data_IF_724468718251
#
_entry.id   IF_724468718251
#
_cell.length_a   1.000
_cell.length_b   1.000
_cell.length_c   1.000
_cell.angle_alpha   90.00
_cell.angle_beta   90.00
_cell.angle_gamma   90.00
#
_symmetry.space_group_name_H-M   'P 1'
#
loop_
_entity.id
_entity.type
_entity.pdbx_description
1 polymer ?
#
# COMPACT_ATOMS: atom_id res chain seq x y z
N UNK A 1 -31.61 33.27 0.71
CA UNK A 1 -31.67 31.58 0.65
C UNK A 1 -30.07 31.23 1.97
N UNK A 2 -30.57 31.13 2.91
CA UNK A 2 -29.05 30.51 4.06
C UNK A 2 -28.36 29.67 3.07
N UNK A 3 -27.08 29.65 3.00
CA UNK A 3 -26.24 28.70 2.61
C UNK A 3 -26.27 27.72 3.70
N UNK A 4 -27.16 26.81 4.20
CA UNK A 4 -27.63 25.74 5.22
C UNK A 4 -25.81 24.82 4.85
N UNK A 5 -25.27 25.51 3.89
CA UNK A 5 -23.99 24.32 3.69
C UNK A 5 -22.64 25.22 4.16
N UNK A 6 -22.23 26.58 4.65
CA UNK A 6 -21.34 27.23 5.21
C UNK A 6 -20.46 26.38 5.98
N UNK A 7 -21.23 26.16 7.38
CA UNK A 7 -20.97 25.21 8.11
C UNK A 7 -20.76 23.80 7.54
N UNK A 8 -18.95 23.26 6.87
CA UNK A 8 -18.68 21.77 7.10
C UNK A 8 -19.06 21.01 7.95
N UNK A 9 -19.02 21.18 9.00
CA UNK A 9 -19.72 20.26 10.44
C UNK A 9 -21.03 19.87 10.36
N UNK A 10 -22.14 20.57 9.88
CA UNK A 10 -23.01 20.47 9.78
C UNK A 10 -23.41 19.57 8.54
N UNK A 11 -22.48 19.74 7.14
CA UNK A 11 -22.73 18.71 6.10
C UNK A 11 -22.23 17.70 6.38
N UNK A 12 -21.20 17.33 6.97
CA UNK A 12 -20.75 15.89 7.45
C UNK A 12 -21.84 15.10 8.45
N UNK A 13 -22.29 15.77 9.57
CA UNK A 13 -23.26 15.33 10.17
C UNK A 13 -24.30 14.65 9.18
N UNK A 14 -25.18 15.70 8.20
CA UNK A 14 -26.34 15.72 7.53
C UNK A 14 -26.10 14.18 6.66
N UNK A 15 -24.69 14.52 5.89
CA UNK A 15 -24.06 13.07 5.18
C UNK A 15 -23.80 11.94 5.52
N UNK A 16 -23.68 11.86 7.02
CA UNK A 16 -23.74 10.84 7.78
C UNK A 16 -24.99 10.64 8.30
N UNK A 17 -26.25 11.05 8.62
CA UNK A 17 -27.26 10.86 8.84
C UNK A 17 -28.08 9.94 7.28
N UNK A 18 -27.49 10.44 6.12
CA UNK A 18 -28.06 9.82 4.57
C UNK A 18 -27.50 8.36 5.07
N UNK A 19 -26.25 8.58 4.83
CA UNK A 19 -25.75 7.12 5.08
C UNK A 19 -26.01 6.10 5.91
N UNK A 20 -26.34 6.48 7.15
CA UNK A 20 -26.80 6.05 8.03
C UNK A 20 -28.79 5.52 8.04
N UNK A 21 -29.57 6.23 7.35
CA UNK A 21 -30.77 5.75 6.71
C UNK A 21 -30.54 4.96 5.21
N UNK A 22 -29.63 4.83 4.83
CA UNK A 22 -29.49 3.42 3.22
C UNK A 22 -28.64 2.51 4.24
N UNK A 23 -27.96 2.62 5.50
CA UNK A 23 -28.06 1.17 5.90
C UNK A 23 -29.07 0.66 6.63
N UNK A 24 -29.91 1.30 7.55
CA UNK A 24 -30.91 0.97 7.93
C UNK A 24 -31.55 0.29 6.85
N UNK A 25 -32.23 0.86 6.10
CA UNK A 25 -33.09 0.78 4.68
C UNK A 25 -32.18 -1.08 4.17
N UNK A 26 -30.93 -1.15 4.08
CA UNK A 26 -30.27 -2.24 3.16
C UNK A 26 -30.17 -2.91 4.14
N UNK A 27 -30.01 -2.81 6.17
CA UNK A 27 -30.61 -3.86 6.59
C UNK A 27 -31.82 -4.81 7.31
N UNK A 28 -32.81 -3.58 6.90
CA UNK A 28 -34.08 -4.22 6.50
C UNK A 28 -34.70 -5.36 5.85
N UNK A 29 -33.75 -5.15 4.30
CA UNK A 29 -33.86 -5.87 3.35
C UNK A 29 -32.98 -7.29 3.64
N UNK A 30 -32.48 -7.38 5.09
CA UNK A 30 -31.40 -8.46 4.68
C UNK A 30 -30.16 -8.37 3.96
N UNK A 31 -29.94 -7.15 3.14
CA UNK A 31 -28.69 -6.97 2.45
C UNK A 31 -27.20 -7.16 2.65
N UNK A 32 -27.06 -6.34 4.12
CA UNK A 32 -26.36 -6.51 4.90
C UNK A 32 -25.34 -7.59 5.36
N UNK A 33 -24.39 -8.11 5.14
CA UNK A 33 -24.09 -8.98 6.21
C UNK A 33 -23.28 -8.91 7.19
N UNK A 34 -23.18 -9.64 8.52
CA UNK A 34 -22.79 -9.32 9.37
C UNK A 34 -21.37 -8.57 10.28
N UNK A 35 -20.32 -9.46 8.89
CA UNK A 35 -18.92 -8.72 9.08
C UNK A 35 -19.71 -7.07 9.07
N UNK A 36 -20.05 -6.25 7.40
CA UNK A 36 -20.49 -5.04 7.61
C UNK A 36 -21.26 -4.54 8.50
N UNK A 37 -22.24 -5.21 9.19
CA UNK A 37 -23.41 -4.63 9.78
C UNK A 37 -22.93 -4.19 11.49
N UNK A 38 -21.91 -5.35 11.61
CA UNK A 38 -20.66 -5.59 12.95
C UNK A 38 -19.87 -3.56 12.66
N UNK A 39 -19.38 -3.75 11.62
CA UNK A 39 -18.45 -2.15 11.43
C UNK A 39 -19.56 -0.91 11.07
N UNK A 40 -20.35 -1.00 10.86
CA UNK A 40 -21.99 -0.21 10.63
C UNK A 40 -22.09 0.31 11.78
N UNK A 41 -22.23 -0.66 13.31
CA UNK A 41 -22.57 -0.29 14.44
C UNK A 41 -21.47 0.50 14.87
N UNK A 42 -20.48 -0.04 14.84
CA UNK A 42 -18.83 0.48 15.29
C UNK A 42 -18.79 1.55 14.98
N UNK A 43 -19.06 2.09 13.56
CA UNK A 43 -19.22 3.76 13.03
C UNK A 43 -20.38 4.47 13.77
N UNK A 44 -21.21 3.55 13.83
CA UNK A 44 -22.41 4.68 14.52
C UNK A 44 -22.31 5.02 16.16
N UNK A 45 -22.20 3.86 16.50
CA UNK A 45 -21.61 3.87 18.61
C UNK A 45 -20.70 3.43 18.75
N UNK A 46 -19.39 4.61 19.05
CA UNK A 46 -18.27 3.95 18.86
C UNK A 46 -18.23 4.27 20.57
N UNK A 47 -18.96 4.18 21.57
CA UNK A 47 -18.81 3.46 22.74
C UNK A 47 -19.21 2.42 23.23
N UNK A 48 -19.96 2.09 22.79
CA UNK A 48 -20.77 0.63 22.58
C UNK A 48 -19.38 -0.52 22.50
N UNK A 49 -18.54 -0.24 21.47
CA UNK A 49 -17.34 -0.70 21.63
C UNK A 49 -16.01 -1.04 22.45
N UNK A 50 -15.96 -0.14 22.83
CA UNK A 50 -15.04 0.77 23.55
C UNK A 50 -14.28 -0.60 24.24
N UNK A 51 -14.96 -1.53 24.71
CA UNK A 51 -14.25 -3.42 25.04
C UNK A 51 -13.96 -4.25 24.31
N UNK A 52 -14.29 -3.81 22.77
CA UNK A 52 -13.48 -4.95 21.92
C UNK A 52 -11.90 -4.55 21.55
N UNK A 53 -11.37 -5.74 21.77
CA UNK A 53 -9.78 -5.79 21.82
C UNK A 53 -9.50 -4.92 19.98
N UNK A 54 -8.19 -3.94 20.22
CA UNK A 54 -7.74 -3.21 19.45
C UNK A 54 -7.17 -4.41 18.14
N UNK A 55 -7.66 -4.68 16.93
CA UNK A 55 -7.13 -5.49 16.19
C UNK A 55 -5.88 -5.10 15.60
N UNK A 56 -4.95 -6.14 15.67
CA UNK A 56 -3.66 -5.89 15.27
C UNK A 56 -3.15 -5.69 14.59
N UNK A 57 -2.15 -4.88 13.77
CA UNK A 57 -2.09 -4.02 12.21
C UNK A 57 -1.87 -5.10 11.25
N UNK A 58 -1.18 -6.45 11.84
CA UNK A 58 -1.66 -7.34 10.71
C UNK A 58 -3.25 -7.83 10.64
N UNK A 59 -3.95 -8.08 11.25
CA UNK A 59 -5.12 -8.11 11.03
C UNK A 59 -6.04 -6.78 10.24
N UNK A 60 -5.54 -5.60 10.18
CA UNK A 60 -6.11 -4.30 9.50
C UNK A 60 -5.86 -4.23 8.50
N UNK A 61 -4.73 -5.21 7.99
CA UNK A 61 -3.67 -4.94 6.59
C UNK A 61 -4.64 -6.41 6.04
N UNK A 62 -4.99 -7.45 5.90
CA UNK A 62 -5.68 -8.76 6.17
C UNK A 62 -7.29 -8.17 5.25
N UNK A 63 -7.89 -7.22 6.46
CA UNK A 63 -9.55 -7.11 6.48
C UNK A 63 -9.42 -5.94 5.14
N UNK A 64 -8.14 -5.25 4.56
CA UNK A 64 -7.89 -4.10 4.17
C UNK A 64 -7.63 -4.62 2.79
N UNK A 65 -7.00 -6.02 2.70
CA UNK A 65 -6.66 -6.86 0.95
C UNK A 65 -8.32 -7.31 1.68
N UNK A 66 -9.01 -8.55 2.05
CA UNK A 66 -10.21 -8.41 1.63
C UNK A 66 -10.93 -7.68 1.18
N UNK A 67 -11.50 -6.42 1.91
CA UNK A 67 -11.67 -5.22 1.16
C UNK A 67 -11.93 -5.29 -0.37
N UNK A 68 -10.53 -4.83 -0.48
CA UNK A 68 -10.09 -4.48 -1.95
C UNK A 68 -10.24 -5.94 -2.82
N UNK A 69 -9.79 -6.80 -2.46
CA UNK A 69 -10.36 -8.25 -3.42
C UNK A 69 -12.13 -8.53 -3.54
N UNK A 70 -12.63 -8.37 -2.62
CA UNK A 70 -14.18 -8.15 -2.79
C UNK A 70 -14.77 -7.14 -3.75
N UNK A 71 -14.49 -6.12 -3.24
CA UNK A 71 -14.62 -4.93 -4.17
C UNK A 71 -14.40 -4.97 -5.54
N UNK A 72 -12.96 -5.61 -5.59
CA UNK A 72 -12.48 -5.96 -7.23
C UNK A 72 -13.62 -7.17 -7.99
N UNK A 73 -13.93 -7.89 -7.23
CA UNK A 73 -14.82 -8.99 -7.78
C UNK A 73 -16.29 -8.72 -7.83
N UNK A 74 -16.90 -7.62 -7.03
CA UNK A 74 -18.40 -7.17 -7.42
C UNK A 74 -18.13 -6.27 -8.52
N UNK A 75 -16.78 -5.77 -8.72
CA UNK A 75 -16.61 -4.78 -9.96
C UNK A 75 -16.72 -5.23 -11.31
N UNK A 76 -16.18 -6.04 -10.92
CA UNK A 76 -15.81 -7.37 -12.31
C UNK A 76 -17.10 -8.15 -12.79
N UNK A 77 -18.31 -8.13 -11.57
CA UNK A 77 -19.20 -8.71 -12.08
C UNK A 77 -20.65 -7.56 -12.37
N UNK A 78 -20.25 -6.46 -12.25
CA UNK A 78 -21.05 -5.58 -12.57
C UNK A 78 -20.73 -4.94 -14.37
N UNK A 79 -19.53 -4.86 -14.65
CA UNK A 79 -19.03 -4.84 -16.37
C UNK A 79 -19.26 -5.98 -16.81
N UNK A 80 -19.04 -7.32 -16.11
CA UNK A 80 -19.80 -8.27 -16.67
C UNK A 80 -21.10 -8.58 -17.12
N UNK A 81 -21.89 -8.31 -15.90
CA UNK A 81 -23.42 -7.92 -16.27
C UNK A 81 -23.99 -6.30 -16.89
N UNK A 82 -23.19 -5.64 -16.79
CA UNK A 82 -23.81 -4.61 -17.61
C UNK A 82 -24.70 -4.31 -19.12
N UNK A 83 -24.25 -5.26 -19.92
CA UNK A 83 -25.07 -5.14 -21.39
C UNK A 83 -25.86 -6.34 -21.56
N UNK A 84 -26.38 -7.45 -20.56
CA UNK A 84 -27.07 -8.03 -20.83
C UNK A 84 -28.72 -7.70 -20.93
N UNK A 85 -29.52 -8.50 -20.75
CA UNK A 85 -30.96 -8.30 -21.26
C UNK A 85 -32.06 -9.16 -20.80
N UNK A 86 -31.27 -10.32 -20.37
CA UNK A 86 -31.98 -11.90 -19.28
C UNK A 86 -32.42 -10.89 -18.16
N UNK A 87 -33.56 -11.32 -17.89
CA UNK A 87 -34.08 -10.66 -16.76
C UNK A 87 -33.27 -10.79 -15.20
N UNK A 88 -32.70 -11.89 -15.08
CA UNK A 88 -31.87 -12.92 -14.19
C UNK A 88 -31.04 -11.75 -13.94
N UNK A 89 -29.79 -11.55 -15.38
CA UNK A 89 -28.58 -10.55 -15.12
C UNK A 89 -29.14 -9.36 -14.75
N UNK A 90 -29.66 -8.64 -15.35
CA UNK A 90 -30.35 -7.10 -14.95
C UNK A 90 -30.74 -7.36 -13.68
N UNK A 91 -31.22 -8.55 -12.99
CA UNK A 91 -31.58 -8.35 -11.48
C UNK A 91 -29.63 -8.44 -11.06
N UNK A 92 -29.38 -9.12 -11.12
CA UNK A 92 -27.98 -9.53 -10.51
C UNK A 92 -27.11 -8.72 -10.35
N UNK A 93 -27.53 -8.01 -11.82
CA UNK A 93 -26.42 -6.35 -12.12
C UNK A 93 -26.74 -5.39 -10.53
N UNK A 94 -27.70 -5.21 -10.39
CA UNK A 94 -28.51 -4.29 -9.37
C UNK A 94 -28.28 -4.98 -7.46
N UNK A 95 -28.10 -5.82 -7.44
CA UNK A 95 -28.10 -6.93 -6.54
C UNK A 95 -26.65 -6.44 -6.73
N UNK A 96 -25.34 -6.58 -7.64
CA UNK A 96 -24.07 -6.16 -7.75
C UNK A 96 -23.77 -4.66 -7.17
N UNK A 97 -24.41 -3.69 -7.69
CA UNK A 97 -24.48 -2.82 -7.20
C UNK A 97 -25.11 -1.99 -6.08
N UNK A 98 -26.22 -2.51 -5.59
CA UNK A 98 -26.47 -1.73 -4.12
C UNK A 98 -25.39 -2.81 -3.57
N UNK A 99 -24.80 -3.71 -3.74
CA UNK A 99 -23.49 -4.11 -2.62
C UNK A 99 -22.42 -3.83 -3.11
N UNK A 100 -22.51 -2.96 -4.06
CA UNK A 100 -20.68 -1.65 -4.20
C UNK A 100 -21.03 -0.56 -3.59
N UNK A 101 -22.43 0.10 -3.62
CA UNK A 101 -23.15 0.82 -2.65
C UNK A 101 -22.57 0.96 -0.84
N UNK A 102 -22.92 -0.57 -0.82
CA UNK A 102 -22.85 -0.64 0.74
C UNK A 102 -21.28 -0.65 1.18
N UNK A 103 -20.64 -0.91 0.24
CA UNK A 103 -18.95 -1.26 0.57
C UNK A 103 -18.73 0.16 0.29
N UNK A 104 -19.43 1.65 -0.33
CA UNK A 104 -18.87 2.49 -0.29
C UNK A 104 -19.24 3.51 0.61
N UNK A 105 -20.49 3.11 1.05
CA UNK A 105 -20.81 3.62 2.45
C UNK A 105 -20.28 3.18 3.63
N UNK A 106 -19.72 2.19 4.09
CA UNK A 106 -18.61 1.97 4.99
C UNK A 106 -17.72 2.19 4.70
N UNK A 107 -16.68 2.69 3.56
CA UNK A 107 -15.51 3.56 3.39
C UNK A 107 -15.92 5.20 3.97
N UNK A 108 -17.13 5.48 3.60
CA UNK A 108 -17.17 7.08 3.47
C UNK A 108 -17.60 7.14 5.20
N UNK A 109 -18.05 6.32 5.97
CA UNK A 109 -18.14 6.55 7.07
C UNK A 109 -16.72 6.97 8.15
N UNK A 110 -15.92 5.95 7.66
CA UNK A 110 -14.40 6.13 8.19
C UNK A 110 -14.06 7.57 7.62
N UNK A 111 -13.89 7.77 6.35
CA UNK A 111 -13.14 9.00 6.36
C UNK A 111 -14.24 10.25 6.55
N UNK A 112 -16.23 10.46 6.69
CA UNK A 112 -16.57 11.44 7.79
C UNK A 112 -16.38 11.60 9.29
N UNK A 113 -16.41 10.35 9.64
CA UNK A 113 -15.41 10.47 11.84
C UNK A 113 -13.92 11.12 11.12
N UNK A 114 -13.28 10.63 10.53
CA UNK A 114 -11.85 11.28 10.57
C UNK A 114 -11.83 13.13 10.50
N UNK A 115 -12.58 13.04 9.11
CA UNK A 115 -13.12 14.46 9.41
C UNK A 115 -13.73 15.28 10.32
N UNK A 116 -14.66 14.94 10.50
CA UNK A 116 -15.49 15.14 11.76
C UNK A 116 -14.10 15.29 13.25
N UNK A 117 -13.51 14.34 13.13
CA UNK A 117 -12.55 14.55 14.74
C UNK A 117 -11.74 15.88 14.50
N UNK A 118 -10.86 16.12 12.72
CA UNK A 118 -10.34 16.85 12.79
C UNK A 118 -10.88 18.45 12.94
N UNK A 119 -12.08 18.50 12.19
CA UNK A 119 -12.89 19.63 12.69
C UNK A 119 -13.18 20.00 14.50
N UNK A 120 -13.42 18.64 14.83
CA UNK A 120 -13.79 19.59 16.65
C UNK A 120 -12.38 19.50 16.83
N UNK A 121 -11.13 19.31 16.38
CA UNK A 121 -9.80 19.59 16.83
C UNK A 121 -9.64 20.79 16.59
N UNK A 122 -9.88 21.16 15.33
CA UNK A 122 -9.73 22.27 14.84
C UNK A 122 -10.47 23.60 15.37
N UNK A 123 -11.54 23.04 15.86
CA UNK A 123 -12.56 24.13 16.63
C UNK A 123 -12.01 24.10 18.17
N UNK A 124 -10.85 23.17 18.76
CA UNK A 124 -10.68 23.14 20.22
C UNK A 124 -9.43 23.65 19.94
N UNK A 125 -8.23 24.33 19.03
CA UNK A 125 -7.32 24.69 18.98
C UNK A 125 -7.82 26.26 18.92
N UNK A 126 -6.92 27.40 19.58
CA UNK A 126 -6.83 28.59 19.98
C UNK A 126 -6.51 29.54 18.70
N UNK A 127 -7.47 30.73 18.52
CA UNK A 127 -7.62 31.12 17.16
C UNK A 127 -6.42 31.23 16.13
N UNK A 128 -5.29 32.21 16.74
CA UNK A 128 -4.43 32.09 16.45
C UNK A 128 -3.97 31.28 15.66
N UNK A 129 -3.52 29.69 16.20
CA UNK A 129 -3.30 28.71 15.66
C UNK A 129 -4.65 27.87 14.38
N UNK A 130 -6.04 28.49 13.96
CA UNK A 130 -6.77 28.21 13.43
C UNK A 130 -6.50 28.98 11.79
N UNK A 131 -5.70 29.93 12.26
CA UNK A 131 -5.02 31.11 10.56
C UNK A 131 -4.01 30.42 9.68
N UNK A 132 -4.93 29.74 8.64
CA UNK A 132 -3.49 29.50 7.73
C UNK A 132 -2.11 30.46 8.07
N UNK A 133 -1.07 29.34 8.16
CA UNK A 133 0.30 30.28 8.25
C UNK A 133 0.80 30.91 7.18
N UNK A 134 -0.30 32.40 7.56
CA UNK A 134 0.35 33.54 5.96
C UNK A 134 2.01 33.59 5.55
N UNK A 135 2.78 32.88 6.23
CA UNK A 135 4.46 33.14 5.69
C UNK A 135 4.30 32.71 4.11
N UNK A 136 4.93 33.24 3.35
CA UNK A 136 5.10 33.06 2.49
C UNK A 136 5.72 31.80 2.08
N UNK A 137 5.39 30.85 1.74
CA UNK A 137 6.28 29.87 1.67
C UNK A 137 7.34 30.11 0.77
N UNK A 138 8.63 30.06 1.10
CA UNK A 138 9.99 30.43 0.66
C UNK A 138 9.92 29.16 -0.69
N UNK A 139 10.43 29.55 -1.40
CA UNK A 139 10.48 28.53 -2.45
C UNK A 139 11.46 27.18 -2.08
N UNK A 140 10.70 26.09 -2.37
CA UNK A 140 11.66 25.12 -1.81
C UNK A 140 12.90 25.20 -2.14
N UNK A 141 13.60 25.06 -1.19
CA UNK A 141 15.42 25.10 -1.54
C UNK A 141 15.14 23.46 -2.13
N UNK A 142 15.91 23.77 -3.56
CA UNK A 142 16.13 22.05 -4.33
C UNK A 142 16.41 21.41 -3.50
N UNK A 143 15.92 20.35 -3.65
CA UNK A 143 16.26 18.98 -3.09
C UNK A 143 17.99 18.82 -3.57
N UNK A 144 18.60 18.58 -2.37
CA UNK A 144 19.79 18.47 -2.64
C UNK A 144 20.26 16.93 -2.82
N UNK A 145 20.67 16.28 -4.39
CA UNK A 145 20.81 15.08 -5.01
C UNK A 145 22.24 14.23 -3.71
N UNK A 146 22.01 13.48 -2.98
CA UNK A 146 22.66 12.81 -2.38
C UNK A 146 23.38 11.98 -3.20
N UNK A 147 24.97 11.94 -3.98
CA UNK A 147 25.34 10.48 -4.26
C UNK A 147 25.65 9.99 -3.55
N UNK A 148 25.12 8.69 -3.69
CA UNK A 148 25.48 7.22 -2.80
C UNK A 148 27.06 7.13 -3.67
N UNK A 149 28.03 7.10 -3.21
CA UNK A 149 29.42 6.80 -3.79
C UNK A 149 29.36 5.08 -3.91
N UNK A 150 29.76 4.66 -5.17
CA UNK A 150 29.81 3.81 -5.78
C UNK A 150 30.82 2.67 -5.18
N UNK A 151 31.80 3.05 -4.46
CA UNK A 151 32.25 2.54 -3.54
C UNK A 151 32.18 1.84 -2.25
N UNK A 152 31.30 0.95 -1.92
CA UNK A 152 30.97 0.41 -0.86
C UNK A 152 29.94 0.63 0.27
N UNK A 153 28.86 0.02 0.65
CA UNK A 153 28.02 0.23 1.92
C UNK A 153 28.26 0.55 2.83
N UNK A 154 29.95 0.59 2.91
CA UNK A 154 30.54 0.61 4.49
C UNK A 154 30.35 1.84 5.41
N UNK A 155 30.46 3.31 4.35
CA UNK A 155 30.84 4.55 5.13
C UNK A 155 29.19 4.98 5.21
N UNK A 156 27.86 4.49 4.92
CA UNK A 156 27.03 4.81 5.02
C UNK A 156 26.45 5.05 6.43
N UNK A 157 25.70 6.05 7.05
CA UNK A 157 25.28 6.03 8.44
C UNK A 157 23.85 5.43 8.27
N UNK A 158 23.64 4.24 8.60
CA UNK A 158 22.73 3.51 8.38
C UNK A 158 21.54 4.16 9.20
N UNK A 159 20.59 4.04 7.89
CA UNK A 159 19.08 3.98 8.39
C UNK A 159 18.58 2.81 9.05
N UNK A 160 18.78 1.71 7.98
CA UNK A 160 18.79 0.28 7.85
C UNK A 160 19.31 -0.93 8.77
N UNK A 161 19.25 0.18 10.46
CA UNK A 161 20.44 -0.80 11.84
C UNK A 161 19.70 -1.79 12.38
N UNK A 162 19.96 -3.11 11.89
CA UNK A 162 19.12 -4.10 12.60
C UNK A 162 19.26 -3.99 13.72
N UNK A 163 18.05 -4.14 14.64
CA UNK A 163 18.00 -3.43 15.76
C UNK A 163 18.01 -4.15 17.03
N UNK A 164 19.65 -5.37 17.09
CA UNK A 164 20.14 -5.84 18.24
C UNK A 164 22.01 -5.53 18.18
N UNK A 165 21.88 -4.66 19.23
CA UNK A 165 23.59 -4.64 19.84
C UNK A 165 24.22 -3.35 19.12
N UNK A 166 24.34 -2.30 20.21
CA UNK A 166 25.76 -1.73 20.86
C UNK A 166 25.15 -0.55 21.11
N UNK A 167 26.30 0.09 22.01
CA UNK A 167 25.43 1.15 23.37
C UNK A 167 26.37 2.07 22.29
N UNK A 168 26.08 3.83 22.56
CA UNK A 168 27.10 4.56 21.72
C UNK A 168 28.75 5.00 22.86
N UNK A 169 29.52 4.96 22.63
CA UNK A 169 30.22 5.51 22.53
C UNK A 169 30.76 6.82 21.70
N UNK A 170 30.65 7.43 22.87
CA UNK A 170 30.93 9.22 21.71
C UNK A 170 32.52 9.56 21.64
N UNK A 171 32.98 9.66 20.51
CA UNK A 171 34.55 10.35 20.04
C UNK A 171 33.76 11.47 19.03
N UNK A 172 34.57 12.48 19.78
CA UNK A 172 35.12 13.55 19.02
C UNK A 172 36.27 13.22 18.44
N UNK A 173 36.52 13.52 16.96
CA UNK A 173 37.67 13.58 16.53
C UNK A 173 37.01 14.83 15.03
N UNK A 174 37.77 15.94 14.84
CA UNK A 174 37.29 16.94 13.85
C UNK A 174 37.96 16.47 12.68
N UNK A 175 36.85 15.92 11.93
CA UNK A 175 37.01 15.50 10.46
C UNK A 175 38.01 17.21 9.80
N UNK A 176 38.87 17.72 9.13
CA UNK A 176 39.21 18.62 8.27
C UNK A 176 38.08 19.04 7.02
N UNK A 177 37.60 19.77 6.80
CA UNK A 177 36.90 20.06 5.98
C UNK A 177 37.70 20.83 4.84
N UNK A 178 38.70 19.74 3.98
CA UNK A 178 38.80 20.06 2.55
C UNK A 178 37.82 20.41 1.27
N UNK A 179 36.92 21.20 0.72
CA UNK A 179 35.68 21.39 -0.19
C UNK A 179 36.56 21.39 -1.19
N UNK A 180 36.32 19.20 -1.87
CA UNK A 180 36.50 19.15 -3.09
C UNK A 180 35.63 19.57 -3.83
N UNK A 181 35.85 20.50 -4.50
CA UNK A 181 34.88 21.27 -5.21
C UNK A 181 35.69 21.16 -6.63
N UNK A 182 34.45 19.13 -7.54
CA UNK A 182 34.60 19.32 -8.52
C UNK A 182 33.80 20.11 -9.50
N UNK A 183 34.38 21.47 -9.69
CA UNK A 183 33.31 22.07 -11.13
C UNK A 183 33.17 20.73 -11.94
N UNK A 184 31.96 20.46 -12.16
CA UNK A 184 31.20 19.89 -13.37
C UNK A 184 30.96 20.82 -14.23
N UNK A 185 31.92 20.96 -15.85
CA UNK A 185 31.08 22.02 -16.39
C UNK A 185 30.27 21.33 -17.12
N UNK A 186 28.98 21.43 -16.38
CA UNK A 186 27.74 21.50 -17.45
C UNK A 186 27.78 21.80 -18.88
N UNK A 187 28.42 21.58 -19.84
CA UNK A 187 28.41 22.03 -20.95
C UNK A 187 26.92 21.80 -21.92
N UNK A 188 25.85 21.61 -20.97
CA UNK A 188 24.52 21.23 -21.75
C UNK A 188 23.49 22.32 -20.93
N UNK A 189 23.36 23.42 -21.84
CA UNK A 189 22.29 24.68 -21.71
C UNK A 189 20.97 24.03 -21.11
N UNK A 190 20.93 24.15 -19.41
CA UNK A 190 20.26 23.70 -18.94
C UNK A 190 18.99 24.49 -18.97
N UNK A 191 18.21 24.25 -19.86
CA UNK A 191 16.96 24.56 -20.23
C UNK A 191 15.56 25.05 -19.32
N UNK A 192 15.94 26.25 -18.57
CA UNK A 192 15.14 26.89 -17.45
C UNK A 192 13.26 26.88 -18.22
N UNK A 193 12.42 26.37 -18.00
CA UNK A 193 11.10 26.31 -18.12
C UNK A 193 10.88 27.69 -17.57
N UNK A 194 10.22 28.77 -18.66
CA UNK A 194 9.60 29.84 -18.09
C UNK A 194 7.91 29.35 -17.73
N UNK A 195 7.37 28.97 -16.86
CA UNK A 195 5.73 28.38 -17.00
C UNK A 195 4.71 29.38 -17.41
N UNK A 196 4.98 30.58 -17.38
CA UNK A 196 4.00 31.69 -18.01
C UNK A 196 4.08 32.22 -19.32
N UNK A 197 4.67 31.61 -20.61
CA UNK A 197 4.65 31.62 -22.00
C UNK A 197 3.24 30.76 -22.43
N UNK A 198 2.20 31.22 -22.68
CA UNK A 198 1.04 30.44 -23.27
C UNK A 198 1.06 29.96 -24.59
N UNK A 199 2.38 30.39 -25.42
CA UNK A 199 2.34 30.22 -26.58
C UNK A 199 2.84 28.92 -27.19
N UNK A 200 1.53 28.64 -28.29
CA UNK A 200 1.50 26.95 -28.84
C UNK A 200 3.00 26.61 -29.17
N UNK A 201 3.62 27.66 -30.43
CA UNK A 201 4.65 27.48 -30.76
C UNK A 201 6.10 26.59 -29.43
N UNK A 202 5.96 27.81 -28.63
CA UNK A 202 6.89 26.99 -27.53
C UNK A 202 6.45 25.79 -26.78
N UNK A 203 5.16 25.38 -26.84
CA UNK A 203 4.62 24.12 -26.39
C UNK A 203 5.23 23.17 -27.06
N UNK A 204 5.15 23.06 -28.42
CA UNK A 204 5.55 22.22 -29.77
C UNK A 204 7.02 21.95 -29.22
N UNK A 205 8.06 22.88 -29.01
CA UNK A 205 9.52 23.00 -28.69
C UNK A 205 9.43 22.29 -27.53
N UNK A 206 9.05 22.64 -26.24
CA UNK A 206 9.42 22.05 -25.32
C UNK A 206 8.81 20.53 -25.07
N UNK A 207 7.60 20.05 -26.23
CA UNK A 207 7.46 18.46 -26.28
C UNK A 207 8.59 17.93 -27.05
N UNK A 208 9.14 18.21 -28.18
CA UNK A 208 10.51 17.86 -28.53
C UNK A 208 11.34 17.81 -28.01
N UNK A 209 11.90 19.26 -27.40
CA UNK A 209 13.04 18.58 -25.95
C UNK A 209 12.86 17.73 -25.52
N UNK A 210 11.82 17.40 -24.80
CA UNK A 210 10.85 16.24 -23.60
C UNK A 210 11.36 15.26 -23.96
N UNK A 211 10.96 15.23 -25.68
CA UNK A 211 11.42 13.41 -26.18
C UNK A 211 12.75 13.21 -26.65
N UNK A 212 13.21 14.38 -26.62
CA UNK A 212 14.88 14.20 -26.78
C UNK A 212 15.66 13.45 -25.39
N UNK A 213 14.85 14.22 -24.47
CA UNK A 213 15.45 13.43 -23.17
C UNK A 213 15.23 12.20 -22.49
N UNK A 214 13.25 11.93 -23.14
CA UNK A 214 13.14 10.53 -23.03
C UNK A 214 13.86 9.25 -22.91
N UNK A 215 15.04 9.79 -24.30
CA UNK A 215 15.67 8.43 -24.95
C UNK A 215 17.41 8.82 -25.03
N UNK A 216 18.11 9.15 -23.76
CA UNK A 216 19.36 8.98 -23.72
C UNK A 216 19.48 7.84 -23.33
N UNK A 217 21.13 7.64 -24.14
CA UNK A 217 21.58 6.33 -24.29
C UNK A 217 22.12 5.87 -23.23
N UNK A 218 21.66 5.46 -21.85
CA UNK A 218 21.79 5.23 -20.43
C UNK A 218 21.06 4.88 -19.73
N UNK A 219 19.18 5.00 -19.91
CA UNK A 219 18.74 4.14 -19.49
C UNK A 219 17.55 2.92 -20.37
N UNK A 220 18.68 1.91 -19.97
CA UNK A 220 18.67 0.80 -19.71
C UNK A 220 17.55 0.27 -19.29
N UNK A 221 15.77 0.63 -19.95
CA UNK A 221 14.65 -0.50 -19.93
C UNK A 221 14.92 -1.83 -19.52
N UNK A 222 14.78 -2.17 -18.47
CA UNK A 222 14.55 -3.84 -18.75
C UNK A 222 14.01 -4.42 -20.19
N UNK A 223 14.82 -5.10 -20.48
CA UNK A 223 14.64 -5.79 -21.62
C UNK A 223 13.69 -7.03 -21.58
N UNK A 224 13.47 -7.14 -20.80
CA UNK A 224 11.86 -7.81 -20.53
C UNK A 224 10.88 -7.63 -19.99
N UNK A 225 9.97 -7.99 -20.92
CA UNK A 225 8.81 -8.01 -20.79
C UNK A 225 7.84 -8.15 -19.63
N UNK A 226 7.06 -7.92 -18.85
CA UNK A 226 6.41 -8.22 -17.79
C UNK A 226 5.85 -9.72 -17.86
N UNK A 227 5.14 -10.14 -19.16
CA UNK A 227 5.27 -11.64 -19.07
C UNK A 227 6.11 -12.62 -19.01
N UNK A 228 7.37 -12.11 -19.49
CA UNK A 228 8.79 -12.87 -19.54
C UNK A 228 9.04 -13.02 -18.50
N UNK A 229 9.33 -11.72 -17.68
CA UNK A 229 9.09 -11.56 -15.99
C UNK A 229 8.31 -12.32 -14.74
N UNK A 230 6.49 -12.87 -15.30
CA UNK A 230 6.06 -13.60 -14.74
C UNK A 230 6.45 -15.02 -15.10
N UNK A 231 6.68 -15.36 -16.31
CA UNK A 231 7.70 -16.84 -16.79
C UNK A 231 8.55 -17.43 -15.88
N UNK A 232 9.57 -16.15 -15.73
CA UNK A 232 10.37 -16.43 -14.65
C UNK A 232 10.22 -16.98 -13.49
N UNK A 233 9.84 -16.02 -12.89
CA UNK A 233 9.04 -16.17 -11.19
C UNK A 233 8.12 -17.31 -11.15
N UNK A 234 7.65 -17.54 -11.99
CA UNK A 234 6.67 -19.04 -12.09
C UNK A 234 7.79 -20.30 -12.38
N UNK A 235 8.67 -20.22 -13.22
CA UNK A 235 9.80 -21.48 -13.16
C UNK A 235 10.72 -21.47 -11.82
N UNK A 236 10.84 -20.32 -11.35
CA UNK A 236 11.76 -20.61 -10.00
C UNK A 236 10.68 -20.97 -9.13
N UNK A 237 9.62 -20.59 -8.91
CA UNK A 237 8.50 -21.28 -8.12
C UNK A 237 8.69 -23.07 -8.21
N UNK A 238 8.59 -23.55 -9.64
CA UNK A 238 8.03 -24.46 -9.56
C UNK A 238 9.94 -25.51 -9.01
N UNK A 239 11.04 -24.65 -10.06
CA UNK A 239 11.97 -25.28 -9.39
C UNK A 239 12.35 -25.21 -7.53
N UNK A 240 11.87 -24.39 -7.15
CA UNK A 240 12.27 -24.71 -5.35
C UNK A 240 11.51 -25.89 -5.05
N UNK A 241 9.89 -25.91 -5.70
CA UNK A 241 9.09 -27.25 -5.54
C UNK A 241 9.39 -28.42 -5.49
N UNK A 242 10.00 -28.29 -6.59
CA UNK A 242 10.90 -29.48 -6.97
C UNK A 242 12.54 -30.22 -6.43
N UNK A 243 12.72 -29.01 -5.55
CA UNK A 243 13.84 -28.97 -4.81
C UNK A 243 13.36 -29.49 -3.10
N UNK A 244 12.49 -28.86 -2.81
CA UNK A 244 11.90 -29.19 -1.68
C UNK A 244 11.24 -30.70 -1.61
N UNK A 245 10.88 -31.26 -2.53
CA UNK A 245 10.04 -33.04 -2.91
C UNK A 245 11.39 -33.22 -3.28
N UNK A 246 12.35 -33.55 -4.06
CA UNK A 246 13.79 -33.86 -3.96
C UNK A 246 14.40 -34.25 -2.31
N UNK A 247 14.50 -33.03 -1.73
CA UNK A 247 14.82 -32.92 -0.40
C UNK A 247 14.00 -33.92 0.51
N UNK A 248 12.70 -34.06 0.36
CA UNK A 248 12.06 -34.96 1.34
C UNK A 248 11.74 -36.69 1.32
N UNK A 249 11.87 -36.51 -0.01
CA UNK A 249 12.37 -38.01 -1.04
C UNK A 249 13.53 -38.42 -0.13
N UNK A 250 15.01 -37.90 -0.51
CA UNK A 250 15.96 -38.09 0.58
C UNK A 250 15.83 -38.59 1.78
N UNK A 251 15.29 -37.31 2.28
CA UNK A 251 14.78 -37.93 3.74
C UNK A 251 13.78 -39.12 3.93
N UNK A 252 12.72 -39.18 3.33
CA UNK A 252 12.42 -40.36 3.33
C UNK A 252 13.17 -41.63 3.25
N UNK A 253 13.90 -41.81 2.15
CA UNK A 253 15.07 -42.80 2.18
C UNK A 253 15.92 -42.97 3.42
N UNK A 254 16.61 -42.13 3.64
CA UNK A 254 17.44 -41.89 4.58
C UNK A 254 16.67 -42.97 5.88
N UNK A 255 15.61 -42.60 6.41
CA UNK A 255 14.66 -42.70 7.60
C UNK A 255 14.36 -44.33 6.96
N UNK A 256 14.52 -44.81 5.82
CA UNK A 256 14.00 -46.37 5.82
C UNK A 256 15.09 -47.13 5.89
N UNK A 257 16.77 -46.64 5.26
CA UNK A 257 17.64 -46.92 5.75
C UNK A 257 18.15 -47.48 6.79
N UNK A 258 17.68 -46.33 7.62
CA UNK A 258 18.18 -46.45 9.19
C UNK A 258 16.87 -47.64 9.96
N UNK A 259 16.04 -47.57 9.55
CA UNK A 259 15.09 -48.50 9.72
C UNK A 259 15.52 -50.48 9.81
N UNK A 260 15.90 -50.28 8.27
CA UNK A 260 16.52 -51.85 7.91
C UNK A 260 17.88 -51.98 8.48
N UNK A 261 18.77 -51.36 8.69
CA UNK A 261 19.63 -51.44 9.52
C UNK A 261 19.50 -51.53 11.11
N UNK A 262 18.55 -51.17 11.95
CA UNK A 262 18.35 -51.38 13.06
C UNK A 262 18.27 -53.05 13.22
N UNK A 263 16.90 -53.05 11.90
CA UNK A 263 16.62 -54.43 11.81
C UNK A 263 17.45 -55.62 12.08
N UNK A 264 18.57 -55.40 10.68
CA UNK A 264 19.23 -56.09 10.96
C UNK A 264 20.33 -56.16 11.62
N UNK A 265 20.59 -55.49 12.91
CA UNK A 265 21.16 -55.43 14.14
C UNK A 265 20.77 -56.14 15.28
N UNK A 266 19.36 -56.14 14.98
CA UNK A 266 18.49 -56.38 16.00
C UNK A 266 18.09 -58.16 15.67
N UNK A 267 18.70 -58.50 14.51
CA UNK A 267 18.36 -59.90 13.50
C UNK A 267 19.83 -60.93 14.37
N UNK A 268 21.25 -59.78 13.92
CA UNK A 268 22.53 -60.40 14.66
C UNK A 268 22.74 -60.60 15.99
N UNK A 269 21.62 -59.27 16.63
CA UNK A 269 21.64 -59.60 18.39
C UNK A 269 21.06 -61.06 19.03
N UNK A 270 20.11 -61.37 18.31
CA UNK A 270 19.26 -62.87 18.43
C UNK A 270 20.23 -63.83 18.12
N UNK A 271 20.56 -64.32 16.77
CA UNK A 271 21.22 -65.10 16.75
C UNK A 271 22.93 -65.29 17.68
N UNK A 272 23.35 -64.18 18.21
CA UNK A 272 24.44 -64.29 18.84
C UNK A 272 23.56 -64.94 20.23
N UNK A 273 22.76 -64.47 20.42
CA UNK A 273 22.37 -64.88 22.30
C UNK A 273 21.53 -66.61 22.27
N UNK A 274 21.72 -67.29 21.06
CA UNK A 274 21.17 -68.68 20.98
C UNK A 274 22.53 -69.83 21.31
#
# INVERSE_FOLDING_TARGET
MYRLMDDRKKRIQTSKSFFDEFMKLMNHYELVDDTTKKQWKASIHPEEERGSPKLTAVEERNNKIEELKRKKLIQMKIEKLKDSQEDDDIREFWMSMISMAIMKTISAFKSIDMEFQLLVYRDSLPEEARRPSEKPTEPAKPLQVFHIPKGGLDGMPYIFGDASQAAPTVSNQPVSSAPIVKTFQETGERVTVNAHSNDINDRALLREQLKAQVFQPGWTQPTMSIEEFGDLEYGRMKEREAKEQALKEQEEAKDEETLEEEARQKLIQHDNMC
#
